data_IF_283630427022
#
_entry.id   IF_283630427022
#
_cell.length_a   1.000
_cell.length_b   1.000
_cell.length_c   1.000
_cell.angle_alpha   90.00
_cell.angle_beta   90.00
_cell.angle_gamma   90.00
#
_symmetry.space_group_name_H-M   'P 1'
#
loop_
_entity.id
_entity.type
_entity.pdbx_description
1 polymer ?
#
# COMPACT_ATOMS: atom_id res chain seq x y z
N UNK A 1 -2.04 29.43 -0.88
CA UNK A 1 -0.85 29.04 -1.11
C UNK A 1 -0.89 27.14 -0.75
N UNK A 2 -1.26 26.51 -1.78
CA UNK A 2 -1.42 25.03 -1.78
C UNK A 2 -0.28 24.64 -2.71
N UNK A 3 0.92 24.46 -2.74
CA UNK A 3 2.28 23.66 -3.50
C UNK A 3 1.81 22.46 -3.26
N UNK A 4 1.37 21.31 -4.49
CA UNK A 4 1.67 20.58 -4.02
C UNK A 4 2.81 20.03 -4.45
N UNK A 5 3.84 19.96 -3.48
CA UNK A 5 5.27 19.31 -3.04
C UNK A 5 4.63 17.67 -3.38
N UNK A 6 4.18 17.04 -4.32
CA UNK A 6 4.48 15.88 -5.03
C UNK A 6 5.74 15.56 -5.46
N UNK A 7 5.98 14.86 -4.13
CA UNK A 7 7.28 14.08 -3.94
C UNK A 7 7.20 12.75 -5.01
N UNK A 8 8.16 12.51 -5.50
CA UNK A 8 8.08 12.11 -6.75
C UNK A 8 7.93 10.58 -6.33
N UNK A 9 6.77 10.07 -6.59
CA UNK A 9 6.24 8.17 -5.65
C UNK A 9 6.57 7.88 -7.31
N UNK A 10 8.05 6.84 -6.69
CA UNK A 10 8.72 6.10 -7.96
C UNK A 10 8.53 5.07 -7.54
N UNK A 11 7.38 4.12 -8.07
CA UNK A 11 7.08 2.76 -7.98
C UNK A 11 8.53 1.82 -8.73
N UNK A 12 9.20 1.38 -8.40
CA UNK A 12 10.27 0.03 -9.65
C UNK A 12 9.43 -0.90 -9.35
N UNK A 13 8.62 -1.59 -10.22
CA UNK A 13 7.53 -2.15 -10.19
C UNK A 13 7.64 -3.92 -11.70
N UNK A 14 8.74 -3.70 -12.12
CA UNK A 14 8.72 -4.52 -13.47
C UNK A 14 8.39 -6.24 -13.01
N UNK A 15 9.56 -6.28 -12.00
CA UNK A 15 9.49 -7.54 -11.90
C UNK A 15 8.95 -8.20 -9.96
N UNK A 16 8.61 -7.32 -9.09
CA UNK A 16 8.45 -7.96 -8.38
C UNK A 16 6.72 -7.88 -7.99
N UNK A 17 5.72 -6.78 -8.56
CA UNK A 17 4.72 -7.11 -8.31
C UNK A 17 3.73 -8.59 -8.62
N UNK A 18 4.48 -9.42 -9.80
CA UNK A 18 4.06 -10.70 -9.68
C UNK A 18 4.89 -11.71 -8.64
N UNK A 19 5.62 -11.35 -7.74
CA UNK A 19 6.31 -12.19 -6.82
C UNK A 19 5.59 -11.47 -5.36
N UNK A 20 4.44 -10.89 -5.46
CA UNK A 20 3.36 -10.21 -3.72
C UNK A 20 4.11 -9.10 -3.37
N UNK A 21 4.88 -8.79 -3.71
CA UNK A 21 6.03 -7.53 -3.17
C UNK A 21 6.08 -6.48 -4.25
N UNK A 22 6.43 -5.09 -3.32
CA UNK A 22 6.97 -3.96 -4.33
C UNK A 22 7.59 -2.84 -3.74
N UNK A 23 8.83 -2.05 -4.27
CA UNK A 23 9.74 -0.99 -3.96
C UNK A 23 9.00 0.06 -4.06
N UNK A 24 8.56 0.96 -3.39
CA UNK A 24 8.14 2.29 -3.38
C UNK A 24 8.85 3.42 -2.94
N UNK A 25 9.52 4.28 -3.31
CA UNK A 25 9.88 5.43 -2.71
C UNK A 25 9.54 6.40 -2.73
N UNK A 26 9.32 7.21 -1.05
CA UNK A 26 8.64 8.28 -0.68
C UNK A 26 9.55 9.09 -0.05
N UNK A 27 9.40 10.23 -0.64
CA UNK A 27 10.32 11.18 -0.39
C UNK A 27 12.07 10.75 -0.41
N UNK A 28 12.32 11.62 0.66
CA UNK A 28 14.01 10.67 0.50
C UNK A 28 14.09 9.05 1.47
N UNK A 29 13.02 8.87 1.60
CA UNK A 29 12.36 7.12 2.40
C UNK A 29 11.58 6.24 1.66
N UNK A 30 11.78 5.62 2.00
CA UNK A 30 10.94 4.41 1.21
C UNK A 30 10.38 3.22 1.95
N UNK A 31 9.26 2.80 1.10
CA UNK A 31 8.17 1.51 1.73
C UNK A 31 8.80 0.14 0.86
N UNK A 32 8.75 -0.70 1.51
CA UNK A 32 8.43 -1.67 1.14
C UNK A 32 7.06 -2.47 1.15
N UNK A 33 6.48 -2.99 0.46
CA UNK A 33 5.50 -3.85 0.58
C UNK A 33 5.50 -4.80 0.34
N UNK A 34 4.98 -5.99 1.26
CA UNK A 34 4.62 -7.52 0.73
C UNK A 34 3.11 -8.00 0.73
N UNK A 35 2.35 -8.59 -0.17
CA UNK A 35 1.19 -9.34 -0.02
C UNK A 35 1.65 -10.69 0.04
N UNK A 36 0.10 -11.23 0.25
CA UNK A 36 -0.19 -12.45 0.18
C UNK A 36 -1.55 -12.99 -0.09
N UNK A 37 -2.13 -13.34 -0.76
CA UNK A 37 -3.74 -13.95 -0.85
C UNK A 37 -3.84 -14.90 0.60
N UNK A 38 -5.27 -14.18 1.67
CA UNK A 38 -5.51 -15.46 2.56
C UNK A 38 -6.32 -16.10 1.99
N UNK A 39 -6.61 -17.30 2.96
CA UNK A 39 -7.76 -17.76 2.51
C UNK A 39 -9.40 -17.28 2.77
N UNK A 40 -10.20 -17.02 1.56
CA UNK A 40 -11.45 -16.42 1.64
C UNK A 40 -12.05 -16.42 2.76
N UNK A 41 -12.80 -15.43 3.29
CA UNK A 41 -13.82 -15.74 4.37
C UNK A 41 -15.11 -15.60 4.03
N UNK A 42 -15.45 -16.91 4.53
CA UNK A 42 -16.98 -17.46 4.15
C UNK A 42 -18.10 -16.59 5.41
N UNK A 43 -18.90 -16.16 4.67
CA UNK A 43 -20.10 -15.68 5.22
C UNK A 43 -21.61 -16.29 4.97
N UNK A 44 -21.58 -17.51 5.36
CA UNK A 44 -23.00 -18.11 4.65
C UNK A 44 -22.49 -18.26 2.98
N UNK A 45 -23.48 -18.05 2.40
CA UNK A 45 -23.10 -18.27 0.93
C UNK A 45 -22.38 -17.29 0.37
N UNK A 46 -21.58 -16.03 0.81
CA UNK A 46 -21.04 -15.24 0.40
C UNK A 46 -19.60 -15.54 0.50
N UNK A 47 -18.53 -15.72 -0.44
CA UNK A 47 -17.51 -15.78 -0.28
C UNK A 47 -16.57 -14.17 -0.24
N UNK A 48 -15.21 -13.89 0.38
CA UNK A 48 -14.76 -12.71 0.49
C UNK A 48 -13.51 -12.66 0.47
N UNK A 49 -12.56 -12.82 -0.45
CA UNK A 49 -11.11 -12.57 -0.80
C UNK A 49 -10.47 -11.95 -0.05
N UNK A 50 -9.47 -12.47 0.65
CA UNK A 50 -8.96 -12.04 1.53
C UNK A 50 -7.48 -11.52 1.43
N UNK A 51 -6.68 -9.99 1.70
CA UNK A 51 -4.85 -10.32 1.18
C UNK A 51 -4.72 -9.56 2.12
N UNK A 52 -3.64 -10.56 3.13
CA UNK A 52 -2.75 -10.02 4.00
C UNK A 52 -1.75 -8.60 3.19
N UNK A 53 -1.65 -7.68 3.79
CA UNK A 53 -0.59 -6.63 3.52
C UNK A 53 0.42 -6.51 4.40
N UNK A 54 1.39 -5.76 4.19
CA UNK A 54 2.63 -5.92 5.05
C UNK A 54 3.48 -4.71 4.43
N UNK A 55 3.62 -3.93 5.64
CA UNK A 55 4.32 -2.72 5.34
C UNK A 55 5.82 -2.30 6.20
N UNK A 56 6.22 -1.93 5.18
CA UNK A 56 7.93 -1.86 6.12
C UNK A 56 8.07 -0.84 5.80
N UNK A 57 8.52 0.77 6.13
CA UNK A 57 8.93 1.69 6.19
C UNK A 57 10.20 2.41 6.95
N UNK A 58 11.30 2.68 5.93
CA UNK A 58 12.25 3.28 6.78
C UNK A 58 12.61 4.71 6.03
N UNK A 59 13.20 5.70 6.85
CA UNK A 59 13.16 6.87 7.14
C UNK A 59 12.14 7.71 6.18
N UNK A 60 10.88 7.59 6.43
CA UNK A 60 9.72 7.97 5.84
C UNK A 60 9.14 8.68 6.89
N UNK A 61 9.08 10.06 6.59
CA UNK A 61 8.27 11.22 7.61
C UNK A 61 6.82 10.91 7.83
N UNK A 62 6.23 10.76 9.15
CA UNK A 62 4.99 10.87 9.49
C UNK A 62 4.09 11.16 8.80
N UNK A 63 4.18 12.38 8.24
CA UNK A 63 2.80 13.25 7.08
C UNK A 63 3.24 12.46 6.04
N UNK A 64 3.79 11.74 5.31
CA UNK A 64 4.30 11.48 4.08
C UNK A 64 3.63 9.80 4.31
N UNK A 65 4.16 9.45 5.63
CA UNK A 65 3.46 7.75 5.55
C UNK A 65 2.04 8.05 5.68
N UNK A 66 1.47 8.99 7.00
CA UNK A 66 -0.10 8.55 6.58
C UNK A 66 -1.25 9.32 5.35
N UNK A 67 -0.03 9.99 4.64
CA UNK A 67 -0.74 10.59 3.21
C UNK A 67 -0.46 9.31 2.47
N UNK A 68 0.60 8.19 2.50
CA UNK A 68 0.50 7.23 1.92
C UNK A 68 -0.75 5.75 2.42
N UNK A 69 -0.90 5.80 3.49
CA UNK A 69 -1.51 5.14 4.21
C UNK A 69 -3.11 5.31 3.98
N UNK A 70 -3.47 6.77 3.44
CA UNK A 70 -4.74 6.91 3.32
C UNK A 70 -4.97 6.81 1.39
N UNK A 71 -3.94 7.17 1.17
CA UNK A 71 -3.93 6.51 -0.48
C UNK A 71 -4.44 5.00 -0.90
N UNK A 72 -3.88 4.65 -0.47
CA UNK A 72 -3.80 3.17 -0.27
C UNK A 72 -5.11 2.10 0.30
N UNK A 73 -5.55 2.89 1.48
CA UNK A 73 -6.59 2.29 2.08
C UNK A 73 -8.28 2.47 1.10
N UNK A 74 -7.61 3.74 0.66
CA UNK A 74 -8.57 3.93 -0.51
C UNK A 74 -8.76 3.22 -1.97
N UNK A 75 -7.83 3.34 -2.01
CA UNK A 75 -7.82 3.00 -3.16
C UNK A 75 -7.91 1.33 -3.75
N UNK A 76 -7.59 0.76 -2.32
CA UNK A 76 -8.11 -0.77 -1.85
C UNK A 76 -9.11 -1.13 -1.11
N UNK A 77 -10.17 -0.09 -1.28
CA UNK A 77 -11.30 0.12 -0.76
C UNK A 77 -11.38 -0.52 0.75
N UNK A 78 -10.11 -0.10 1.42
CA UNK A 78 -10.01 -0.64 3.17
C UNK A 78 -10.87 0.78 3.88
N UNK A 79 -11.62 0.03 4.94
CA UNK A 79 -11.99 0.73 5.59
C UNK A 79 -14.07 0.98 5.40
N UNK A 80 -14.51 0.61 4.95
CA UNK A 80 -16.09 0.55 4.40
C UNK A 80 -16.48 1.93 5.17
N UNK A 81 -17.00 3.00 4.43
CA UNK A 81 -17.37 3.98 5.32
C UNK A 81 -18.01 4.25 6.56
#
# INVERSE_FOLDING_TARGET
MAGLAAGRLRAQTADRAAQGQARVDIGAGRLELRWAPLPDRQIALMRLPRLAVQFSFTDVDEADRQRFMRYFDLFMQRGGG
#
